data_IF_912206776905
#
_entry.id   IF_912206776905
#
_cell.length_a   1.000
_cell.length_b   1.000
_cell.length_c   1.000
_cell.angle_alpha   90.00
_cell.angle_beta   90.00
_cell.angle_gamma   90.00
#
_symmetry.space_group_name_H-M   'P 1'
#
loop_
_entity.id
_entity.type
_entity.pdbx_description
1 polymer ?
#
# COMPACT_ATOMS: atom_id res chain seq x y z
N UNK A 1 54.89 16.55 -30.57
CA UNK A 1 54.07 17.39 -30.19
C UNK A 1 52.55 17.30 -31.02
N UNK A 2 51.26 17.31 -30.42
CA UNK A 2 50.04 17.48 -30.80
C UNK A 2 50.19 18.64 -30.60
N UNK A 3 49.29 19.42 -31.82
CA UNK A 3 48.48 21.23 -31.66
C UNK A 3 47.46 21.48 -30.49
N UNK A 4 47.73 22.49 -30.13
CA UNK A 4 46.33 23.00 -29.44
C UNK A 4 44.98 22.71 -29.91
N UNK A 5 44.46 22.86 -31.02
CA UNK A 5 43.70 22.44 -31.11
C UNK A 5 43.05 20.81 -31.37
N UNK A 6 43.96 20.17 -30.95
CA UNK A 6 43.98 18.75 -31.43
C UNK A 6 42.75 18.53 -29.63
N UNK A 7 43.59 18.87 -28.47
CA UNK A 7 43.67 19.06 -27.48
C UNK A 7 41.81 19.46 -26.92
N UNK A 8 41.91 20.53 -27.29
CA UNK A 8 40.46 20.94 -27.41
C UNK A 8 39.40 20.06 -27.84
N UNK A 9 39.47 19.37 -28.84
CA UNK A 9 38.84 18.62 -29.61
C UNK A 9 38.37 17.59 -28.83
N UNK A 10 39.49 16.85 -28.66
CA UNK A 10 39.65 15.39 -27.47
C UNK A 10 38.97 15.67 -26.25
N UNK A 11 38.98 16.83 -25.64
CA UNK A 11 38.95 17.45 -24.14
C UNK A 11 36.74 17.50 -23.94
N UNK A 12 36.74 18.18 -25.26
CA UNK A 12 34.80 18.45 -25.75
C UNK A 12 34.52 16.99 -26.08
N UNK A 13 35.10 16.11 -26.83
CA UNK A 13 34.36 14.77 -26.96
C UNK A 13 34.43 14.10 -25.43
N UNK A 14 35.44 14.10 -24.94
CA UNK A 14 35.63 13.46 -23.66
C UNK A 14 34.10 14.07 -22.52
N UNK A 15 34.33 15.18 -22.34
CA UNK A 15 33.43 15.40 -21.55
C UNK A 15 31.89 15.37 -22.42
N UNK A 16 31.78 15.59 -23.67
CA UNK A 16 30.04 15.73 -24.08
C UNK A 16 29.84 13.76 -23.71
N UNK A 17 30.98 13.04 -23.56
CA UNK A 17 30.77 11.20 -23.20
C UNK A 17 30.28 11.46 -21.98
N UNK A 18 31.04 11.74 -20.85
CA UNK A 18 30.88 11.57 -19.51
C UNK A 18 29.37 12.42 -18.96
N UNK A 19 29.31 13.54 -19.75
CA UNK A 19 27.81 14.22 -19.34
C UNK A 19 27.08 13.56 -20.20
N UNK A 20 27.01 12.57 -21.17
CA UNK A 20 25.41 11.76 -21.64
C UNK A 20 26.02 10.43 -21.01
N UNK A 21 27.08 10.09 -20.26
CA UNK A 21 27.36 8.70 -19.54
C UNK A 21 26.28 9.05 -17.76
N UNK A 22 26.88 10.20 -17.19
CA UNK A 22 26.05 11.32 -16.45
C UNK A 22 24.84 10.69 -16.28
N UNK A 23 24.28 11.52 -17.61
CA UNK A 23 22.96 11.66 -17.61
C UNK A 23 22.25 10.07 -17.56
N UNK A 24 22.68 9.63 -18.30
CA UNK A 24 22.24 7.67 -18.80
C UNK A 24 22.68 7.44 -17.47
N UNK A 25 23.40 7.23 -16.48
CA UNK A 25 23.43 6.83 -15.52
C UNK A 25 21.99 7.48 -14.63
N UNK A 26 21.79 8.49 -14.44
CA UNK A 26 21.11 9.78 -13.42
C UNK A 26 19.41 9.09 -14.16
N UNK A 27 19.48 8.97 -15.49
CA UNK A 27 17.70 8.44 -16.15
C UNK A 27 17.98 7.20 -15.61
N UNK A 28 18.99 6.26 -15.71
CA UNK A 28 18.29 4.69 -15.69
C UNK A 28 18.15 4.33 -14.42
N UNK A 29 19.14 4.90 -13.34
CA UNK A 29 18.83 4.89 -11.80
C UNK A 29 17.16 5.62 -11.48
N UNK A 30 17.15 6.59 -11.91
CA UNK A 30 16.00 6.88 -11.15
C UNK A 30 14.43 6.24 -12.38
N UNK A 31 14.46 6.13 -13.39
CA UNK A 31 13.88 4.94 -14.18
C UNK A 31 13.60 3.33 -13.25
N UNK A 32 14.76 2.95 -12.60
CA UNK A 32 14.70 1.74 -12.01
C UNK A 32 13.71 1.93 -10.26
N UNK A 33 14.37 3.46 -9.90
CA UNK A 33 13.45 3.69 -8.62
C UNK A 33 12.20 3.79 -8.98
N UNK A 34 11.81 4.54 -9.60
CA UNK A 34 10.26 4.54 -10.48
C UNK A 34 9.68 3.27 -10.41
N UNK A 35 10.15 2.50 -11.25
CA UNK A 35 9.52 0.89 -11.86
C UNK A 35 9.45 0.32 -10.31
N UNK A 36 10.59 0.24 -9.32
CA UNK A 36 10.39 -0.40 -8.46
C UNK A 36 9.17 0.29 -7.33
N UNK A 37 8.89 1.95 -7.09
CA UNK A 37 7.78 2.22 -6.97
C UNK A 37 6.16 1.67 -7.47
N UNK A 38 6.33 2.05 -8.53
CA UNK A 38 5.04 1.12 -9.18
C UNK A 38 5.04 -0.50 -8.64
N UNK A 39 5.80 -1.29 -8.07
CA UNK A 39 5.23 -2.16 -7.84
C UNK A 39 4.20 -2.57 -6.73
N UNK A 40 4.87 -1.12 -5.73
CA UNK A 40 4.09 -1.58 -4.59
C UNK A 40 2.48 -0.38 -4.42
N UNK A 41 2.52 -0.01 -5.84
CA UNK A 41 1.32 1.03 -6.08
C UNK A 41 -0.30 0.46 -5.55
N UNK A 42 -0.26 -0.78 -6.77
CA UNK A 42 -1.79 -1.65 -5.65
C UNK A 42 -1.64 -2.25 -4.58
N UNK A 43 -0.14 -2.40 -4.12
CA UNK A 43 -0.28 -3.06 -2.07
C UNK A 43 -1.02 -1.34 -1.71
N UNK A 44 0.13 -0.01 -1.78
CA UNK A 44 -0.61 0.97 -1.25
C UNK A 44 -2.28 1.02 -1.50
N UNK A 45 -2.59 1.13 -2.84
CA UNK A 45 -4.41 1.04 -3.24
C UNK A 45 -5.07 0.23 -2.24
N UNK A 46 -4.65 -0.92 -2.07
CA UNK A 46 -5.71 -2.00 -1.39
C UNK A 46 -5.36 -1.70 -0.25
N UNK A 47 -4.35 -1.06 0.34
CA UNK A 47 -4.61 -0.94 1.91
C UNK A 47 -5.40 0.52 2.29
N UNK A 48 -5.27 1.40 1.03
CA UNK A 48 -6.09 2.36 1.36
C UNK A 48 -7.97 2.22 1.15
N UNK A 49 -7.85 1.62 0.39
CA UNK A 49 -9.57 1.24 -0.32
C UNK A 49 -10.07 1.05 0.38
N UNK A 50 -10.52 0.25 1.50
CA UNK A 50 -11.30 0.28 2.82
C UNK A 50 -11.48 1.37 3.89
N UNK A 51 -10.75 2.04 3.94
CA UNK A 51 -10.46 3.21 4.82
C UNK A 51 -11.38 4.42 3.97
N UNK A 52 -11.08 4.64 3.08
CA UNK A 52 -12.25 5.43 1.77
C UNK A 52 -13.73 4.67 1.70
N UNK A 53 -14.11 3.06 1.88
CA UNK A 53 -15.18 3.16 2.08
C UNK A 53 -15.69 3.19 3.37
N UNK A 54 -14.62 3.11 4.43
CA UNK A 54 -15.41 3.52 6.00
C UNK A 54 -16.04 5.04 5.92
N UNK A 55 -15.32 5.59 4.97
CA UNK A 55 -15.57 7.50 5.20
C UNK A 55 -16.70 7.84 4.26
N UNK A 56 -16.64 6.86 3.32
CA UNK A 56 -17.75 7.43 2.25
C UNK A 56 -19.66 6.78 3.31
N UNK A 57 -19.19 6.24 3.98
CA UNK A 57 -20.73 5.75 4.91
C UNK A 57 -21.30 7.02 5.87
N UNK A 58 -20.02 7.80 6.55
CA UNK A 58 -20.66 8.76 7.23
C UNK A 58 -21.17 10.17 6.26
N UNK A 59 -20.19 10.12 5.24
CA UNK A 59 -20.36 11.16 3.95
C UNK A 59 -21.85 11.00 3.46
N UNK A 60 -22.59 9.84 3.06
CA UNK A 60 -24.18 9.57 2.95
C UNK A 60 -24.79 9.57 3.72
N UNK A 61 -24.38 9.11 5.19
CA UNK A 61 -25.69 9.19 6.17
C UNK A 61 -25.89 10.12 6.95
N UNK A 62 -24.64 11.18 6.87
CA UNK A 62 -24.81 12.49 7.74
C UNK A 62 -24.98 13.92 6.97
N UNK A 63 -25.79 14.51 7.94
CA UNK A 63 -25.78 16.13 7.24
C UNK A 63 -24.59 16.35 6.97
N UNK A 64 -24.51 17.29 5.50
CA UNK A 64 -23.28 17.86 5.61
C UNK A 64 -23.28 19.39 5.94
N UNK A 65 -24.26 19.81 5.83
CA UNK A 65 -24.25 21.40 6.85
C UNK A 65 -25.31 21.32 7.80
N UNK A 66 -24.90 22.23 9.01
CA UNK A 66 -25.41 22.46 9.75
C UNK A 66 -25.70 23.99 9.72
N UNK A 67 -27.18 24.43 10.02
CA UNK A 67 -27.34 26.03 10.03
C UNK A 67 -27.96 26.38 11.63
N UNK A 68 -27.22 27.52 12.59
CA UNK A 68 -27.31 27.86 13.13
C UNK A 68 -27.36 26.56 14.19
N UNK A 69 -26.75 25.33 14.05
CA UNK A 69 -26.60 24.54 14.92
C UNK A 69 -27.58 23.47 14.70
N UNK A 70 -28.55 23.54 13.97
CA UNK A 70 -29.38 22.68 13.49
C UNK A 70 -28.74 22.15 11.98
N UNK A 71 -29.01 20.59 12.11
CA UNK A 71 -28.62 19.93 11.13
C UNK A 71 -29.41 20.28 9.66
N UNK A 72 -29.01 20.39 8.53
CA UNK A 72 -29.85 21.03 7.30
C UNK A 72 -30.06 19.49 6.48
N UNK A 73 -30.83 18.95 6.13
CA UNK A 73 -30.96 18.18 5.20
C UNK A 73 -30.47 18.15 3.80
N UNK A 74 -29.71 16.92 3.36
CA UNK A 74 -28.98 17.18 2.23
C UNK A 74 -29.91 17.30 0.88
N UNK A 75 -29.72 17.73 -0.62
CA UNK A 75 -30.37 16.99 -1.88
C UNK A 75 -30.60 16.14 -2.02
N UNK A 76 -31.30 15.59 -2.19
CA UNK A 76 -31.80 14.52 -2.85
C UNK A 76 -30.45 14.25 -3.66
N UNK A 77 -30.59 14.59 -5.11
CA UNK A 77 -29.47 14.29 -5.39
C UNK A 77 -27.93 14.35 -5.17
N UNK A 78 -27.58 14.86 -4.27
CA UNK A 78 -26.12 14.84 -3.33
C UNK A 78 -26.32 13.17 -2.69
N UNK A 79 -27.79 13.00 -2.34
CA UNK A 79 -27.86 11.33 -1.56
C UNK A 79 -27.58 10.32 -2.46
N UNK A 80 -28.24 10.44 -3.76
CA UNK A 80 -27.91 9.63 -4.90
C UNK A 80 -26.24 9.24 -5.31
N UNK A 81 -25.64 10.83 -5.64
CA UNK A 81 -24.50 10.40 -6.05
C UNK A 81 -23.59 9.63 -5.10
N UNK A 82 -23.81 10.12 -3.59
CA UNK A 82 -23.14 9.67 -2.53
C UNK A 82 -23.16 8.10 -2.23
N UNK A 83 -24.42 7.40 -3.08
CA UNK A 83 -24.69 5.80 -2.74
C UNK A 83 -24.25 5.21 -3.93
N UNK A 84 -24.49 6.05 -5.27
CA UNK A 84 -23.69 5.32 -6.62
C UNK A 84 -21.80 5.21 -6.18
N UNK A 85 -21.44 6.68 -5.36
CA UNK A 85 -19.98 6.58 -5.18
C UNK A 85 -19.58 5.54 -4.27
N UNK A 86 -20.51 5.24 -3.13
CA UNK A 86 -19.84 4.39 -2.18
C UNK A 86 -20.25 2.73 -2.84
N UNK A 87 -21.36 2.40 -3.97
CA UNK A 87 -21.12 1.12 -4.36
C UNK A 87 -20.12 0.88 -5.12
N UNK A 88 -19.61 2.16 -6.12
CA UNK A 88 -18.33 1.66 -7.05
C UNK A 88 -17.42 1.60 -5.90
N UNK A 89 -17.20 1.78 -5.03
CA UNK A 89 -16.05 1.81 -4.11
C UNK A 89 -16.14 0.68 -3.63
N UNK A 90 -17.23 0.12 -2.61
CA UNK A 90 -17.44 -0.97 -2.40
C UNK A 90 -17.04 -2.33 -3.39
N UNK A 91 -17.58 -2.09 -4.48
CA UNK A 91 -17.34 -3.19 -6.37
C UNK A 91 -15.57 -2.55 -6.01
N UNK A 92 -15.23 -1.68 -6.60
CA UNK A 92 -13.74 -1.71 -6.64
C UNK A 92 -12.91 -2.18 -5.72
N UNK A 93 -13.50 -2.46 -4.06
CA UNK A 93 -12.42 -2.58 -3.02
C UNK A 93 -12.80 -4.37 -3.24
N UNK A 94 -14.08 -4.69 -3.56
CA UNK A 94 -14.08 -6.11 -3.99
C UNK A 94 -12.89 -6.58 -4.42
N UNK A 95 -13.08 -5.71 -5.78
CA UNK A 95 -11.92 -6.16 -7.14
C UNK A 95 -10.94 -6.54 -6.53
N UNK A 96 -10.34 -4.92 -5.91
CA UNK A 96 -9.02 -5.20 -5.29
C UNK A 96 -8.26 -6.50 -4.32
N UNK A 97 -9.24 -7.30 -3.26
CA UNK A 97 -9.48 -8.21 -2.49
C UNK A 97 -9.34 -9.39 -3.90
N UNK A 98 -10.20 -9.53 -4.67
CA UNK A 98 -10.04 -10.79 -5.93
C UNK A 98 -8.50 -10.78 -6.60
N UNK A 99 -7.86 -9.53 -6.81
CA UNK A 99 -6.33 -9.22 -7.29
C UNK A 99 -5.79 -10.14 -6.70
N UNK A 100 -5.64 -9.86 -5.38
CA UNK A 100 -4.89 -11.18 -4.10
C UNK A 100 -5.03 -11.92 -3.74
N UNK A 101 -6.53 -12.38 -4.16
CA UNK A 101 -6.89 -13.78 -3.72
C UNK A 101 -6.78 -14.81 -5.46
N UNK A 102 -6.82 -14.09 -6.19
CA UNK A 102 -6.79 -15.25 -7.75
C UNK A 102 -5.66 -15.71 -7.98
N UNK A 103 -5.29 -17.14 -7.79
CA UNK A 103 -4.11 -17.28 -8.14
C UNK A 103 -4.28 -17.61 -9.91
N UNK A 104 -5.23 -16.94 -10.70
CA UNK A 104 -5.03 -17.53 -12.22
C UNK A 104 -4.61 -15.90 -12.73
N UNK A 105 -3.71 -15.77 -13.70
CA UNK A 105 -3.23 -14.63 -13.93
C UNK A 105 -4.31 -13.51 -14.75
N UNK A 106 -4.98 -14.15 -15.98
CA UNK A 106 -5.96 -13.47 -16.52
C UNK A 106 -7.56 -13.25 -15.72
N UNK A 107 -7.08 -13.42 -14.08
CA UNK A 107 -8.59 -12.87 -13.61
C UNK A 107 -7.94 -12.13 -12.79
N UNK A 108 -6.75 -12.29 -11.74
CA UNK A 108 -6.32 -11.11 -11.45
C UNK A 108 -6.37 -9.45 -12.24
N UNK A 109 -5.60 -9.56 -13.49
CA UNK A 109 -5.19 -8.87 -14.56
C UNK A 109 -6.95 -7.87 -14.97
N UNK A 110 -7.54 -8.46 -14.79
CA UNK A 110 -8.91 -8.25 -15.17
C UNK A 110 -9.52 -7.50 -14.03
N UNK A 111 -9.25 -8.46 -12.61
CA UNK A 111 -9.86 -7.37 -11.63
C UNK A 111 -9.40 -6.30 -11.18
N UNK A 112 -7.63 -6.14 -11.31
CA UNK A 112 -6.99 -4.87 -11.32
C UNK A 112 -7.60 -3.84 -12.18
N UNK A 113 -7.92 -4.17 -13.71
CA UNK A 113 -8.43 -3.16 -14.43
C UNK A 113 -10.04 -2.39 -14.03
N UNK A 114 -10.86 -3.70 -13.84
CA UNK A 114 -12.29 -3.21 -13.97
C UNK A 114 -12.18 -2.43 -12.42
N UNK A 115 -11.16 -2.89 -11.08
CA UNK A 115 -11.16 -1.33 -10.22
C UNK A 115 -10.25 -0.41 -10.41
N UNK A 116 -9.75 -0.43 -11.45
CA UNK A 116 -9.13 1.03 -11.70
C UNK A 116 -10.58 1.83 -12.48
N UNK A 117 -10.88 1.04 -13.14
CA UNK A 117 -12.20 1.78 -13.74
C UNK A 117 -13.40 1.92 -12.74
N UNK A 118 -13.83 1.07 -11.57
CA UNK A 118 -14.62 1.43 -11.01
C UNK A 118 -14.10 3.11 -9.88
N UNK A 119 -12.80 2.90 -9.48
CA UNK A 119 -12.04 3.75 -8.79
C UNK A 119 -12.30 5.07 -9.43
N UNK A 120 -12.05 5.37 -10.86
CA UNK A 120 -12.01 6.44 -11.50
C UNK A 120 -13.64 6.79 -11.63
N UNK A 121 -14.34 5.79 -11.58
CA UNK A 121 -15.91 6.25 -12.05
C UNK A 121 -16.09 6.85 -10.14
N UNK A 122 -15.79 6.05 -9.23
CA UNK A 122 -15.94 6.68 -7.91
C UNK A 122 -15.64 8.01 -7.63
N UNK A 123 -14.20 8.63 -8.11
CA UNK A 123 -13.78 9.76 -8.07
C UNK A 123 -14.72 11.09 -8.86
N UNK A 124 -14.85 10.65 -9.96
CA UNK A 124 -15.61 11.71 -10.83
C UNK A 124 -17.07 11.94 -10.36
N UNK A 125 -17.76 10.55 -9.74
CA UNK A 125 -18.81 10.91 -8.91
C UNK A 125 -18.86 11.81 -7.77
N UNK A 126 -17.97 11.56 -7.41
CA UNK A 126 -17.42 12.28 -5.48
C UNK A 126 -17.18 13.76 -6.08
N UNK A 127 -16.12 13.83 -7.27
CA UNK A 127 -15.64 15.32 -7.76
C UNK A 127 -16.63 16.11 -7.98
N UNK A 128 -17.90 15.36 -8.75
CA UNK A 128 -19.20 16.21 -9.39
C UNK A 128 -20.19 16.38 -8.36
N UNK A 129 -20.01 15.55 -7.21
CA UNK A 129 -20.83 15.75 -5.92
C UNK A 129 -20.49 17.22 -5.04
N UNK A 130 -19.31 17.16 -4.74
CA UNK A 130 -18.82 17.93 -4.07
C UNK A 130 -18.59 19.42 -4.86
N UNK A 131 -18.16 19.40 -5.78
CA UNK A 131 -18.06 20.64 -6.82
C UNK A 131 -19.50 20.86 -6.67
N UNK A 132 -20.78 20.33 -7.40
CA UNK A 132 -21.95 21.03 -7.13
C UNK A 132 -22.69 21.12 -5.75
N UNK A 133 -22.21 20.57 -5.05
CA UNK A 133 -23.22 20.97 -3.70
C UNK A 133 -22.35 21.35 -2.85
N UNK A 134 -21.20 21.65 -2.55
CA UNK A 134 -20.08 22.08 -1.60
C UNK A 134 -20.56 23.98 -1.81
N UNK A 135 -19.69 24.30 -2.73
CA UNK A 135 -19.79 26.33 -3.08
C UNK A 135 -20.79 26.46 -2.70
N UNK A 136 -21.78 26.06 -3.28
CA UNK A 136 -23.22 26.63 -3.17
C UNK A 136 -24.19 26.75 -1.88
N UNK A 137 -23.34 26.48 -0.57
CA UNK A 137 -23.87 26.76 0.43
C UNK A 137 -22.51 27.77 1.46
N UNK A 138 -21.14 27.47 1.06
CA UNK A 138 -20.64 28.41 1.80
C UNK A 138 -20.18 30.15 1.20
N UNK A 139 -21.22 30.28 0.49
CA UNK A 139 -21.71 31.45 0.05
C UNK A 139 -22.39 32.34 1.04
N UNK A 140 -23.61 31.45 2.22
CA UNK A 140 -24.58 32.26 2.95
C UNK A 140 -23.79 32.52 4.37
N UNK A 141 -23.56 33.11 5.28
CA UNK A 141 -22.63 33.10 6.17
C UNK A 141 -23.47 32.07 7.26
N UNK A 142 -24.74 31.51 7.39
CA UNK A 142 -25.64 30.88 8.22
C UNK A 142 -24.95 29.55 8.43
N UNK A 143 -24.25 28.59 7.20
CA UNK A 143 -23.93 27.69 7.32
C UNK A 143 -22.73 27.68 7.37
N UNK A 144 -22.30 25.69 8.68
CA UNK A 144 -21.32 25.70 8.97
C UNK A 144 -21.09 24.44 8.50
N UNK A 145 -19.76 23.84 7.74
CA UNK A 145 -19.45 22.12 7.39
C UNK A 145 -19.80 21.37 9.00
N UNK A 146 -20.19 20.20 9.01
CA UNK A 146 -20.43 19.64 9.81
C UNK A 146 -19.42 17.89 9.32
N UNK A 147 -19.08 17.16 9.98
CA UNK A 147 -18.23 16.27 10.03
C UNK A 147 -19.00 15.16 8.77
N UNK A 148 -19.75 15.05 8.53
CA UNK A 148 -20.20 13.95 7.00
C UNK A 148 -19.60 15.12 6.00
N UNK A 149 -19.39 16.05 5.59
CA UNK A 149 -18.82 16.89 4.78
C UNK A 149 -17.26 16.66 4.69
N UNK A 150 -16.63 16.86 5.89
CA UNK A 150 -15.24 16.85 5.62
C UNK A 150 -15.07 14.95 5.74
N UNK A 151 -15.98 14.27 5.80
CA UNK A 151 -15.85 13.03 5.60
C UNK A 151 -15.61 12.59 4.55
N UNK A 152 -16.43 12.80 3.56
CA UNK A 152 -16.24 12.83 2.26
C UNK A 152 -15.44 14.01 0.81
N UNK A 153 -15.03 14.91 1.75
CA UNK A 153 -13.73 15.45 1.62
C UNK A 153 -12.62 14.64 1.49
N UNK A 154 -12.17 13.81 3.02
CA UNK A 154 -11.40 13.02 3.21
C UNK A 154 -11.50 12.09 2.05
N UNK A 155 -12.54 11.12 2.18
CA UNK A 155 -12.67 10.09 1.21
C UNK A 155 -12.40 10.15 0.10
N UNK A 156 -12.71 11.89 -0.72
CA UNK A 156 -12.09 12.01 -1.92
C UNK A 156 -10.68 12.45 -2.57
N UNK A 157 -10.25 12.51 -1.05
CA UNK A 157 -8.38 12.86 -0.81
C UNK A 157 -7.94 11.40 -1.24
N UNK A 158 -8.32 10.36 -0.57
CA UNK A 158 -7.84 8.72 -0.51
C UNK A 158 -8.29 8.55 -1.48
N UNK A 159 -9.15 8.51 -1.99
CA UNK A 159 -9.62 7.83 -3.81
C UNK A 159 -8.62 8.59 -4.80
N UNK A 160 -8.16 9.82 -4.65
CA UNK A 160 -7.78 10.12 -5.37
C UNK A 160 -6.26 9.79 -5.27
N UNK A 161 -5.60 9.54 -4.01
CA UNK A 161 -4.78 8.67 -3.74
C UNK A 161 -4.44 7.71 -4.74
N UNK A 162 -5.73 6.36 -4.35
CA UNK A 162 -5.69 5.28 -5.11
C UNK A 162 -5.74 5.06 -6.45
N UNK A 163 -6.50 6.36 -7.30
CA UNK A 163 -6.78 5.94 -8.22
C UNK A 163 -5.27 6.59 -9.18
N UNK A 164 -4.66 7.39 -8.57
CA UNK A 164 -3.24 7.85 -8.77
C UNK A 164 -2.03 6.51 -8.73
N UNK A 165 -2.06 5.92 -7.56
CA UNK A 165 -1.77 4.44 -7.54
C UNK A 165 -2.13 3.67 -8.68
N UNK A 166 -2.95 3.39 -8.85
CA UNK A 166 -3.82 2.36 -9.83
C UNK A 166 -3.14 2.74 -11.39
N UNK A 167 -3.40 4.30 -11.78
CA UNK A 167 -3.38 4.54 -12.88
C UNK A 167 -1.63 4.81 -13.16
N UNK A 168 -1.04 5.07 -12.18
CA UNK A 168 1.05 4.62 -12.27
C UNK A 168 1.09 3.30 -13.05
N UNK A 169 0.78 2.61 -11.76
CA UNK A 169 0.73 0.94 -11.98
C UNK A 169 0.21 -0.15 -13.47
N UNK A 170 -0.80 0.94 -14.10
CA UNK A 170 -0.94 0.88 -15.37
C UNK A 170 0.24 1.47 -16.34
N UNK A 171 -0.17 3.01 -16.08
CA UNK A 171 1.14 3.26 -17.26
C UNK A 171 2.19 2.98 -17.08
N UNK A 172 2.92 2.19 -16.07
CA UNK A 172 4.21 1.27 -16.06
C UNK A 172 4.30 0.20 -16.47
N UNK A 173 3.01 -0.52 -16.66
CA UNK A 173 2.89 -1.81 -17.55
C UNK A 173 2.99 -2.06 -18.68
N UNK A 174 2.08 -0.39 -19.57
CA UNK A 174 2.17 -0.69 -20.59
C UNK A 174 3.32 0.13 -21.32
N UNK A 175 4.28 0.50 -20.59
CA UNK A 175 5.50 1.18 -21.17
C UNK A 175 6.80 0.63 -21.58
N UNK A 176 6.92 -0.51 -20.09
CA UNK A 176 8.12 -0.75 -19.78
C UNK A 176 8.16 -2.26 -19.54
N UNK A 177 6.66 -2.73 -20.29
CA UNK A 177 6.61 -4.27 -20.10
C UNK A 177 6.37 -4.97 -18.41
N UNK A 178 6.25 -6.25 -19.15
CA UNK A 178 5.64 -6.77 -17.28
C UNK A 178 7.38 -7.14 -16.80
N UNK A 179 7.33 -7.02 -15.63
CA UNK A 179 8.75 -7.23 -14.68
C UNK A 179 8.37 -8.92 -14.48
N UNK A 180 9.43 -9.21 -14.82
CA UNK A 180 9.51 -10.99 -13.77
C UNK A 180 8.70 -11.52 -12.83
N UNK A 181 8.02 -11.87 -13.69
CA UNK A 181 6.25 -12.09 -12.89
C UNK A 181 6.64 -13.09 -11.44
N UNK A 182 7.70 -13.97 -11.48
CA UNK A 182 8.13 -14.09 -10.09
C UNK A 182 8.38 -13.00 -8.62
N UNK A 183 8.72 -12.27 -9.22
CA UNK A 183 8.51 -11.38 -8.05
C UNK A 183 7.28 -10.37 -7.56
N UNK A 184 6.67 -10.25 -8.58
CA UNK A 184 5.44 -9.81 -8.64
C UNK A 184 4.58 -10.33 -8.00
N UNK A 185 4.33 -11.99 -8.23
CA UNK A 185 3.62 -13.25 -7.75
C UNK A 185 3.96 -13.02 -6.56
N UNK A 186 5.31 -12.54 -5.44
CA UNK A 186 5.90 -13.05 -4.34
C UNK A 186 5.17 -11.60 -3.65
N UNK A 187 5.26 -10.60 -4.01
CA UNK A 187 4.79 -9.33 -3.29
C UNK A 187 3.46 -9.27 -3.24
N UNK A 188 2.86 -10.11 -4.29
CA UNK A 188 1.32 -10.37 -3.95
C UNK A 188 0.87 -11.39 -3.09
N UNK A 189 1.76 -12.37 -3.08
CA UNK A 189 1.23 -13.40 -2.25
C UNK A 189 1.58 -12.93 -0.64
N UNK A 190 2.88 -12.21 -0.76
CA UNK A 190 2.79 -11.11 1.20
C UNK A 190 2.12 -10.20 1.24
N UNK A 191 1.77 -9.38 0.80
CA UNK A 191 0.58 -8.85 0.56
C UNK A 191 -0.53 -9.36 0.79
N UNK A 192 -1.22 -10.38 0.69
CA UNK A 192 -2.22 -10.65 0.82
C UNK A 192 -2.65 -10.91 2.09
N UNK A 193 -1.99 -11.39 3.03
CA UNK A 193 -2.43 -11.81 4.19
C UNK A 193 -2.50 -10.42 5.13
N UNK A 194 -1.97 -9.23 4.61
CA UNK A 194 -1.55 -7.76 5.11
C UNK A 194 -3.08 -6.94 4.75
N UNK A 195 -3.72 -7.08 3.36
CA UNK A 195 -4.69 -6.59 2.96
C UNK A 195 -5.84 -7.02 3.38
N UNK A 196 -5.95 -8.50 3.65
CA UNK A 196 -7.28 -9.29 4.28
C UNK A 196 -7.11 -8.48 5.80
N UNK A 197 -6.33 -8.70 6.64
CA UNK A 197 -6.14 -8.10 8.20
C UNK A 197 -6.87 -6.34 8.11
N UNK A 198 -6.00 -5.62 7.20
CA UNK A 198 -6.56 -4.56 7.31
C UNK A 198 -7.94 -3.92 7.08
N UNK A 199 -8.68 -5.07 5.77
CA UNK A 199 -10.04 -4.86 5.58
C UNK A 199 -10.59 -5.31 6.33
N UNK A 200 -10.55 -6.73 7.24
CA UNK A 200 -11.29 -7.14 8.13
C UNK A 200 -10.90 -6.32 9.48
N UNK A 201 -10.05 -5.63 9.45
CA UNK A 201 -9.78 -4.98 10.43
C UNK A 201 -10.90 -3.79 10.78
N UNK A 202 -11.06 -2.57 9.57
CA UNK A 202 -11.89 -1.97 9.05
C UNK A 202 -13.17 -2.14 8.98
N UNK A 203 -13.54 -3.28 8.41
CA UNK A 203 -15.04 -4.12 8.47
C UNK A 203 -15.24 -4.44 10.14
N UNK A 204 -14.54 -4.37 10.71
CA UNK A 204 -14.75 -4.56 12.62
C UNK A 204 -15.52 -3.25 12.58
N UNK A 205 -14.41 -1.98 12.64
CA UNK A 205 -14.64 -1.00 12.73
C UNK A 205 -15.99 -0.10 12.76
N UNK A 206 -16.24 -0.54 11.39
CA UNK A 206 -18.02 -0.33 10.65
C UNK A 206 -18.53 -0.90 10.95
N UNK A 207 -18.84 -2.46 11.69
CA UNK A 207 -19.80 -3.16 12.36
C UNK A 207 -19.48 -2.50 13.81
N UNK A 208 -18.87 -1.89 14.38
CA UNK A 208 -18.95 -1.42 15.63
C UNK A 208 -19.69 -0.07 15.64
N UNK A 209 -19.47 0.83 14.71
CA UNK A 209 -19.81 1.82 14.33
C UNK A 209 -21.07 1.71 14.48
N UNK A 210 -21.35 0.79 13.58
CA UNK A 210 -23.21 0.96 13.44
C UNK A 210 -23.89 -0.30 14.58
N UNK A 211 -23.20 -0.89 15.27
CA UNK A 211 -23.78 -1.67 16.43
C UNK A 211 -23.60 -0.03 17.26
N UNK A 212 -23.14 0.52 17.68
CA UNK A 212 -23.29 1.69 18.67
C UNK A 212 -23.94 2.83 18.09
N UNK A 213 -24.24 2.96 16.40
CA UNK A 213 -25.32 3.75 16.09
C UNK A 213 -27.08 3.77 16.25
N UNK A 214 -26.83 2.22 16.10
CA UNK A 214 -28.01 1.72 16.33
C UNK A 214 -28.06 1.67 17.71
N UNK A 215 -27.69 1.18 18.87
CA UNK A 215 -27.87 1.31 20.03
C UNK A 215 -27.67 2.42 21.36
N UNK A 216 -26.92 3.18 20.80
CA UNK A 216 -27.06 5.04 21.96
C UNK A 216 -27.68 5.60 21.10
N UNK A 217 -27.96 5.88 19.96
CA UNK A 217 -28.46 6.72 18.66
C UNK A 217 -27.13 7.81 18.30
N UNK A 218 -25.78 7.19 18.63
CA UNK A 218 -24.90 8.14 17.84
C UNK A 218 -25.54 8.59 16.75
N UNK A 219 -24.71 9.61 16.49
CA UNK A 219 -23.73 9.81 14.83
C UNK A 219 -23.03 8.39 14.49
N UNK A 220 -23.28 8.10 13.03
CA UNK A 220 -21.83 7.40 12.72
C UNK A 220 -20.41 7.69 12.84
N UNK A 221 -20.30 8.98 12.35
CA UNK A 221 -18.90 9.76 12.85
C UNK A 221 -18.87 9.60 14.06
N UNK A 222 -19.62 10.10 15.09
CA UNK A 222 -19.68 9.73 16.29
C UNK A 222 -18.78 8.75 17.17
N UNK A 223 -19.70 7.45 16.43
CA UNK A 223 -19.45 5.95 16.71
C UNK A 223 -18.31 5.47 15.89
N UNK A 224 -17.98 5.82 14.92
CA UNK A 224 -16.71 5.79 14.29
C UNK A 224 -15.36 6.02 15.33
N UNK A 225 -15.82 7.56 15.77
CA UNK A 225 -14.76 8.69 16.42
C UNK A 225 -14.49 7.42 18.19
N UNK A 226 -15.88 7.46 18.80
CA UNK A 226 -15.64 6.69 20.03
C UNK A 226 -15.02 5.09 19.81
N UNK A 227 -15.22 4.01 18.64
CA UNK A 227 -14.29 3.32 18.07
C UNK A 227 -12.75 3.29 17.70
N UNK A 228 -12.59 4.39 17.15
CA UNK A 228 -10.70 5.00 17.57
C UNK A 228 -10.37 5.23 18.94
N UNK A 229 -11.25 6.34 18.79
CA UNK A 229 -10.60 6.75 20.70
C UNK A 229 -10.59 5.96 21.74
N UNK A 230 -11.19 4.79 21.74
CA UNK A 230 -11.35 3.99 22.97
C UNK A 230 -10.17 2.79 22.75
N UNK A 231 -9.51 2.82 21.31
CA UNK A 231 -8.29 1.58 21.20
C UNK A 231 -6.33 2.64 21.21
N UNK A 232 -6.37 3.83 22.02
CA UNK A 232 -5.43 4.12 22.11
C UNK A 232 -5.06 4.41 23.92
N UNK A 233 -5.21 3.15 24.35
CA UNK A 233 -4.95 3.36 26.40
C UNK A 233 -3.41 3.56 26.21
N UNK A 234 -2.55 3.62 25.24
CA UNK A 234 -1.34 4.00 25.14
C UNK A 234 -1.41 5.97 24.98
N UNK A 235 -2.31 6.29 24.37
CA UNK A 235 -1.89 8.06 23.72
C UNK A 235 -2.83 8.48 25.01
N UNK A 236 -3.74 7.68 26.24
CA UNK A 236 -4.43 8.13 27.20
C UNK A 236 -5.21 9.73 26.34
N UNK A 237 -5.62 9.58 25.49
CA UNK A 237 -6.60 10.63 24.98
C UNK A 237 -8.02 10.48 25.90
N UNK A 238 -8.92 9.63 26.04
CA UNK A 238 -9.98 9.22 26.46
C UNK A 238 -10.57 10.69 26.90
N UNK A 239 -11.32 11.13 26.23
CA UNK A 239 -12.07 12.63 26.03
C UNK A 239 -13.26 12.43 26.88
N UNK A 240 -13.36 11.21 27.29
CA UNK A 240 -14.59 10.90 28.14
C UNK A 240 -16.07 11.43 27.56
N UNK A 241 -16.06 12.37 26.43
CA UNK A 241 -17.67 12.79 25.78
C UNK A 241 -18.30 11.64 25.02
N UNK A 242 -17.82 11.02 24.82
CA UNK A 242 -18.95 9.69 24.37
C UNK A 242 -19.16 8.71 25.09
N UNK A 243 -19.53 8.17 25.95
CA UNK A 243 -20.01 7.05 26.96
C UNK A 243 -21.21 5.90 26.81
N UNK A 244 -21.26 4.84 26.45
CA UNK A 244 -22.59 4.00 25.99
C UNK A 244 -23.22 3.96 27.21
N UNK A 245 -24.58 4.58 27.20
CA UNK A 245 -25.22 4.90 28.16
C UNK A 245 -26.20 2.93 28.44
N UNK A 246 -26.28 2.68 27.62
CA UNK A 246 -27.08 1.77 27.51
C UNK A 246 -26.95 0.32 28.33
N UNK A 247 -27.32 -0.77 28.77
CA UNK A 247 -26.89 -1.85 29.33
C UNK A 247 -26.25 -2.95 27.87
N UNK A 248 -27.14 -2.87 27.33
CA UNK A 248 -26.61 -3.75 26.10
C UNK A 248 -24.84 -3.35 25.66
N UNK A 249 -25.19 -1.99 25.48
CA UNK A 249 -23.51 -1.07 24.71
C UNK A 249 -22.49 -1.18 25.66
N UNK A 250 -22.68 -1.19 26.57
CA UNK A 250 -21.64 -1.56 28.06
C UNK A 250 -21.16 -2.94 28.10
N UNK A 251 -22.17 -3.72 27.51
CA UNK A 251 -22.11 -5.17 27.62
C UNK A 251 -20.70 -5.59 26.13
N UNK A 252 -21.30 -5.03 25.30
CA UNK A 252 -20.78 -4.97 23.54
C UNK A 252 -19.37 -4.29 24.14
N UNK A 253 -19.08 -3.19 24.81
CA UNK A 253 -17.81 -2.82 25.06
C UNK A 253 -16.56 -4.19 25.06
N UNK A 254 -16.42 -5.33 25.70
CA UNK A 254 -16.01 -5.82 26.31
C UNK A 254 -15.20 -6.89 25.14
N UNK A 255 -16.22 -7.62 24.52
CA UNK A 255 -15.97 -8.16 23.23
C UNK A 255 -15.39 -7.41 21.75
N UNK A 256 -15.74 -6.06 21.58
CA UNK A 256 -15.85 -5.47 21.11
C UNK A 256 -13.85 -4.85 21.03
N UNK A 257 -13.92 -4.45 22.18
CA UNK A 257 -12.29 -4.79 22.74
C UNK A 257 -11.25 -5.20 22.50
N UNK A 258 -11.91 -6.67 22.63
CA UNK A 258 -11.02 -8.05 22.67
C UNK A 258 -10.44 -8.14 21.11
N UNK A 259 -11.84 -8.12 20.31
CA UNK A 259 -11.62 -8.36 18.81
C UNK A 259 -10.36 -7.13 18.22
N UNK A 260 -10.84 -6.10 18.54
CA UNK A 260 -10.39 -4.95 17.94
C UNK A 260 -8.83 -4.64 18.44
N UNK A 261 -8.19 -4.55 19.43
CA UNK A 261 -6.92 -5.38 20.06
C UNK A 261 -6.32 -6.39 19.40
N UNK A 262 -6.97 -7.78 19.95
CA UNK A 262 -6.32 -8.77 18.81
C UNK A 262 -6.11 -8.48 17.33
N UNK A 263 -6.90 -7.67 16.71
CA UNK A 263 -6.76 -7.52 15.14
C UNK A 263 -5.54 -5.67 15.02
N UNK A 264 -5.68 -5.71 15.75
CA UNK A 264 -4.68 -4.63 15.82
C UNK A 264 -3.03 -4.83 16.23
N UNK A 265 -2.87 -5.75 17.03
CA UNK A 265 -1.80 -6.88 17.66
C UNK A 265 -1.04 -7.68 16.13
N UNK A 266 -2.78 -8.44 15.76
CA UNK A 266 -2.39 -9.23 14.46
C UNK A 266 -1.57 -8.47 13.29
N UNK A 267 -1.94 -6.85 12.80
CA UNK A 267 -1.04 -6.17 11.98
C UNK A 267 0.27 -5.92 12.24
N UNK A 268 0.52 -5.82 13.50
CA UNK A 268 1.94 -5.15 13.90
C UNK A 268 2.73 -6.29 13.98
N UNK A 269 2.12 -7.94 13.93
CA UNK A 269 3.02 -9.01 13.83
C UNK A 269 3.33 -9.35 12.55
N UNK A 270 2.22 -9.02 11.18
CA UNK A 270 2.41 -8.82 10.21
C UNK A 270 3.25 -8.13 9.47
N UNK A 271 3.74 -6.60 10.01
CA UNK A 271 4.84 -5.88 9.85
C UNK A 271 5.83 -6.77 10.14
N UNK A 272 6.33 -7.09 11.06
CA UNK A 272 7.26 -7.18 12.11
C UNK A 272 7.77 -8.61 10.94
N UNK A 273 6.62 -9.65 10.55
CA UNK A 273 7.46 -10.82 9.96
C UNK A 273 7.86 -10.14 9.07
N UNK A 274 7.49 -9.10 7.78
CA UNK A 274 7.20 -8.78 7.02
C UNK A 274 9.03 -8.00 6.44
N UNK A 275 9.47 -7.67 7.82
CA UNK A 275 10.23 -6.37 8.16
C UNK A 275 11.57 -7.48 8.15
N UNK A 276 11.37 -8.43 9.17
CA UNK A 276 12.74 -9.59 9.54
C UNK A 276 12.59 -10.03 8.00
N UNK A 277 11.68 -10.88 7.07
CA UNK A 277 11.95 -11.67 6.29
C UNK A 277 12.57 -10.98 5.02
N UNK A 278 12.02 -9.72 5.07
CA UNK A 278 13.62 -9.00 4.29
C UNK A 278 14.69 -9.07 4.96
N UNK A 279 14.59 -8.32 6.38
CA UNK A 279 16.33 -8.45 6.79
C UNK A 279 16.99 -9.54 6.42
N UNK A 280 16.25 -10.73 6.74
CA UNK A 280 17.21 -12.38 6.48
C UNK A 280 17.26 -12.04 5.22
N UNK A 281 16.24 -11.97 4.26
CA UNK A 281 17.10 -12.41 2.72
C UNK A 281 17.90 -11.41 2.60
N UNK A 282 18.37 -9.89 2.89
CA UNK A 282 19.04 -9.17 2.65
C UNK A 282 20.52 -9.90 3.01
N UNK A 283 20.22 -9.99 4.52
CA UNK A 283 21.41 -11.19 5.27
C UNK A 283 22.24 -12.16 4.71
N UNK A 284 21.35 -13.35 4.05
CA UNK A 284 21.69 -14.34 3.25
C UNK A 284 22.19 -14.27 1.96
N UNK A 285 21.60 -12.91 1.25
CA UNK A 285 21.87 -12.38 -0.02
C UNK A 285 23.93 -11.69 0.00
N UNK A 286 23.77 -11.12 1.40
CA UNK A 286 25.33 -10.55 1.69
C UNK A 286 26.20 -12.12 2.07
N UNK A 287 25.37 -13.16 2.84
CA UNK A 287 25.97 -14.06 3.44
C UNK A 287 26.75 -14.82 1.90
N UNK A 288 25.75 -15.70 0.98
CA UNK A 288 26.24 -15.95 -0.31
C UNK A 288 27.04 -15.09 -1.21
N UNK A 289 27.35 -13.72 -0.93
CA UNK A 289 28.71 -13.30 -1.99
C UNK A 289 29.23 -13.07 -1.31
N UNK A 290 29.60 -13.25 0.21
CA UNK A 290 30.57 -13.25 0.90
C UNK A 290 31.32 -14.41 0.94
N UNK A 291 30.80 -15.55 1.02
CA UNK A 291 30.94 -16.77 0.30
C UNK A 291 31.54 -17.23 -0.53
N UNK A 292 30.94 -16.67 -1.64
CA UNK A 292 31.28 -16.48 -2.83
C UNK A 292 32.49 -16.23 -3.20
N UNK A 293 32.86 -15.44 -2.64
CA UNK A 293 34.28 -14.00 -2.38
C UNK A 293 35.09 -14.87 -2.27
N UNK A 294 35.07 -15.18 -1.03
CA UNK A 294 36.13 -15.99 -0.27
C UNK A 294 36.21 -17.68 -1.17
N UNK A 295 35.14 -17.99 -1.79
CA UNK A 295 35.68 -18.95 -2.51
C UNK A 295 36.82 -19.03 -3.73
N UNK A 296 36.25 -17.57 -4.24
CA UNK A 296 37.00 -17.31 -5.43
C UNK A 296 38.43 -16.86 -4.97
N UNK A 297 38.91 -16.21 -3.56
CA UNK A 297 39.83 -15.92 -3.37
C UNK A 297 40.86 -17.64 -2.87
N UNK A 298 39.97 -17.98 -1.87
CA UNK A 298 40.91 -19.47 -1.96
C UNK A 298 41.07 -20.17 -3.24
N UNK A 299 40.55 -20.08 -4.20
CA UNK A 299 40.81 -20.89 -6.00
C UNK A 299 41.99 -19.74 -6.34
N UNK A 300 41.88 -18.71 -6.06
CA UNK A 300 43.43 -18.23 -6.83
C UNK A 300 44.82 -17.82 -5.91
N UNK A 301 44.49 -18.66 -4.46
CA UNK A 301 45.44 -18.56 -3.75
C UNK A 301 46.01 -20.42 -3.89
N UNK A 302 45.07 -21.42 -4.17
CA UNK A 302 45.62 -22.92 -4.42
C UNK A 302 46.73 -22.60 -5.45
N UNK A 303 47.86 -23.26 -4.94
CA UNK A 303 48.78 -23.22 -6.11
C UNK A 303 48.83 -24.17 -6.98
N UNK A 304 47.97 -24.13 -8.19
CA UNK A 304 48.14 -25.11 -9.38
C UNK A 304 49.08 -25.76 -9.39
N UNK A 305 49.45 -27.43 -8.75
CA UNK A 305 50.20 -28.21 -9.01
C UNK A 305 49.63 -28.43 -10.72
N UNK A 306 50.96 -29.16 -11.11
CA UNK A 306 50.81 -29.65 -12.43
C UNK A 306 50.75 -30.80 -12.66
N UNK A 307 49.32 -31.27 -13.92
CA UNK A 307 48.58 -32.70 -13.93
C UNK A 307 49.52 -33.58 -13.42
N UNK A 308 51.31 -33.35 -14.09
CA UNK A 308 51.75 -34.37 -13.36
C UNK A 308 52.46 -34.66 -11.86
N UNK A 309 52.30 -33.79 -11.08
CA UNK A 309 52.48 -33.75 -9.68
C UNK A 309 51.32 -34.38 -8.62
N UNK A 310 49.50 -34.04 -9.52
CA UNK A 310 49.17 -34.81 -9.18
C UNK A 310 48.49 -36.23 -9.63
N UNK A 311 49.67 -36.58 -10.72
CA UNK A 311 49.12 -37.97 -11.07
C UNK A 311 50.43 -38.88 -10.28
N UNK A 312 51.49 -38.28 -10.43
CA UNK A 312 52.88 -38.91 -9.35
C UNK A 312 52.48 -38.89 -7.81
N UNK A 313 51.57 -38.35 -7.37
CA UNK A 313 51.12 -37.99 -5.60
C UNK A 313 49.85 -39.46 -5.87
N UNK A 314 48.96 -39.51 -6.87
CA UNK A 314 48.21 -40.92 -6.82
C UNK A 314 49.01 -42.32 -7.27
N UNK A 315 50.00 -41.84 -7.74
CA UNK A 315 50.83 -43.15 -8.05
C UNK A 315 51.50 -43.55 -6.53
N UNK A 316 51.67 -42.31 -5.61
CA UNK A 316 52.26 -42.66 -4.57
C UNK A 316 51.32 -43.09 -3.79
N UNK A 317 50.23 -42.56 -3.44
CA UNK A 317 49.17 -43.28 -2.58
C UNK A 317 48.72 -44.80 -2.96
N UNK A 318 48.50 -45.04 -4.13
CA UNK A 318 48.24 -46.14 -4.39
C UNK A 318 49.21 -47.30 -4.41
N UNK A 319 50.56 -46.82 -4.02
CA UNK A 319 51.70 -47.70 -3.43
C UNK A 319 51.62 -48.21 -2.07
N UNK A 320 51.42 -47.00 -1.45
CA UNK A 320 51.56 -47.03 -0.18
C UNK A 320 49.91 -47.97 0.46
N UNK A 321 48.75 -48.23 -0.79
CA UNK A 321 47.60 -49.20 -0.45
C UNK A 321 48.08 -50.31 -0.93
N UNK A 322 49.16 -50.49 -1.51
CA UNK A 322 49.22 -51.79 -2.10
C UNK A 322 50.46 -52.60 -1.36
N UNK A 323 50.68 -52.06 -0.21
CA UNK A 323 52.10 -52.31 0.32
C UNK A 323 51.38 -51.92 2.51
N UNK A 324 50.47 -52.21 2.56
CA UNK A 324 49.27 -52.39 3.69
C UNK A 324 48.52 -53.27 3.44
#
# INVERSE_FOLDING_TARGET
MKSPKQWVHYTGLAASKLLKGFWGWLTHGRLRTLRIFAKYCPLIAAVLAPLSTLLDIPALTEPWFSRNGVPVRDFRASLVLSAVGLVLNILANALLVIRFSSSKEKRWRRATSWSTLCWLGALIVEIINIALFGPHVHRTPDYEPTEGFWCAVVSLMDAGVICIALVLHYAFDFSFGTIDDDDETELRLQGRKFILSVTFFLLVIGFQAFAYSRLEGWLYSDSIYFSIQWRVPALTIGYGDLVPTNTWGKILVFPFFILTISQLANEVIIIFGFIKDRADQRRNQWRKRYEAAMYAEANTARPKASILQEMALIQEINKREEIE
#
